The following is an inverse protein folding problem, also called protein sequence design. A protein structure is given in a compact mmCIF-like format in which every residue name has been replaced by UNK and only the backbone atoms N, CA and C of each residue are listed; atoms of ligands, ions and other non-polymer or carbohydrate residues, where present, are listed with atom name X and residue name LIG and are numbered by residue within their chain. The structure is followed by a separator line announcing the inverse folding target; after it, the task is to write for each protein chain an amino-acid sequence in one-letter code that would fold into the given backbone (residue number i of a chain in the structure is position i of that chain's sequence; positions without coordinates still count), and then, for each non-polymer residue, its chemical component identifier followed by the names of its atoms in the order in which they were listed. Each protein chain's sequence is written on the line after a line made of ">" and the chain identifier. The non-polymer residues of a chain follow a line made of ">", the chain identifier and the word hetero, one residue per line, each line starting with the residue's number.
data_IF_236674518965
#
_entry.id   IF_236674518965
#
_cell.length_a   1.000
_cell.length_b   1.000
_cell.length_c   1.000
_cell.angle_alpha   90.00
_cell.angle_beta   90.00
_cell.angle_gamma   90.00
#
_symmetry.space_group_name_H-M   'P 1'
#
loop_
_entity.id
_entity.type
_entity.pdbx_description
1 polymer ?
#
# COMPACT_ATOMS: atom_id res chain seq x y z
N UNK A 1 -15.66 -7.69 -14.03
CA UNK A 1 -15.63 -7.37 -12.84
C UNK A 1 -14.35 -7.76 -11.82
N UNK A 2 -13.38 -8.39 -12.60
CA UNK A 2 -12.18 -9.25 -11.84
C UNK A 2 -11.10 -8.41 -11.28
N UNK A 3 -11.00 -7.39 -11.91
CA UNK A 3 -9.83 -6.61 -11.99
C UNK A 3 -10.46 -5.46 -10.20
N UNK A 4 -11.03 -5.63 -9.34
CA UNK A 4 -11.21 -5.69 -7.78
C UNK A 4 -10.78 -6.52 -7.05
N UNK A 5 -10.69 -8.03 -7.43
CA UNK A 5 -10.16 -8.91 -6.88
C UNK A 5 -8.79 -8.79 -6.67
N UNK A 6 -8.01 -8.57 -7.53
CA UNK A 6 -6.79 -8.81 -7.84
C UNK A 6 -5.91 -7.73 -6.91
N UNK A 7 -7.27 -6.07 -7.36
CA UNK A 7 -6.05 -4.64 -6.04
C UNK A 7 -6.50 -5.60 -4.86
N UNK A 8 -7.65 -6.13 -4.32
CA UNK A 8 -8.04 -6.22 -3.25
C UNK A 8 -6.70 -7.88 -2.90
N UNK A 9 -6.73 -8.60 -3.32
CA UNK A 9 -6.03 -10.09 -3.03
C UNK A 9 -4.00 -9.26 -2.66
N UNK A 10 -3.51 -8.60 -3.90
CA UNK A 10 -3.04 -8.27 -3.36
C UNK A 10 -2.18 -7.17 -2.55
N UNK A 11 -3.03 -6.03 -2.00
CA UNK A 11 -3.12 -5.42 -1.06
C UNK A 11 -3.27 -5.63 0.36
N UNK A 12 -4.35 -6.76 0.28
CA UNK A 12 -5.04 -6.97 1.82
C UNK A 12 -3.80 -7.81 3.05
N UNK A 13 -2.86 -8.12 2.07
CA UNK A 13 -1.77 -8.28 3.34
C UNK A 13 -0.86 -7.25 3.92
N UNK A 14 -0.52 -6.31 3.01
CA UNK A 14 -0.15 -5.41 3.63
C UNK A 14 -0.59 -4.45 4.48
N UNK A 15 -1.70 -4.23 4.17
CA UNK A 15 -2.82 -3.88 5.15
C UNK A 15 -2.65 -4.30 7.04
N UNK A 16 -2.79 -6.10 6.55
CA UNK A 16 -2.93 -6.67 8.06
C UNK A 16 -1.83 -6.81 8.81
N UNK A 17 -0.40 -6.52 7.82
CA UNK A 17 0.86 -6.62 8.31
C UNK A 17 0.86 -5.21 9.24
N UNK A 18 0.94 -3.54 8.72
CA UNK A 18 0.73 -2.51 9.00
C UNK A 18 -0.02 -2.55 9.99
N UNK A 19 -1.73 -2.97 10.36
CA UNK A 19 -2.58 -3.47 11.34
C UNK A 19 -2.11 -4.16 12.57
N UNK A 20 -0.96 -5.23 12.03
CA UNK A 20 -0.53 -5.75 12.98
C UNK A 20 0.81 -5.69 13.76
N UNK A 21 1.28 -4.27 13.37
CA UNK A 21 2.84 -3.52 13.68
C UNK A 21 3.00 -3.69 14.88
N UNK A 22 2.39 -3.58 16.20
CA UNK A 22 2.42 -3.19 17.06
C UNK A 22 2.56 -5.13 17.98
N UNK A 23 2.14 -5.88 17.46
CA UNK A 23 1.97 -6.68 17.71
C UNK A 23 3.53 -7.85 17.15
N UNK A 24 3.59 -7.30 16.14
CA UNK A 24 5.03 -7.94 15.48
C UNK A 24 6.37 -7.61 16.20
N UNK A 25 6.58 -6.75 16.11
CA UNK A 25 7.68 -5.97 16.63
C UNK A 25 7.40 -5.39 18.40
N UNK A 26 6.27 -5.05 18.89
CA UNK A 26 6.21 -5.18 19.97
C UNK A 26 5.95 -3.50 20.43
N UNK A 27 5.65 -2.90 21.67
CA UNK A 27 6.07 -1.79 21.45
C UNK A 27 7.45 -0.66 22.04
N UNK A 28 8.16 -1.53 22.20
CA UNK A 28 10.05 -0.52 22.55
C UNK A 28 10.13 -0.38 21.03
N UNK A 29 9.93 -0.97 19.67
CA UNK A 29 10.40 -1.27 18.77
C UNK A 29 9.58 0.00 17.78
N UNK A 30 10.10 0.63 16.83
CA UNK A 30 8.93 2.10 16.24
C UNK A 30 8.58 0.63 15.35
N UNK A 31 7.00 1.40 15.25
CA UNK A 31 6.21 0.92 14.02
C UNK A 31 6.99 1.26 12.79
N UNK A 32 7.69 2.53 12.13
CA UNK A 32 8.85 2.43 11.17
C UNK A 32 9.15 1.41 10.79
N UNK A 33 10.01 0.54 11.54
CA UNK A 33 10.18 -0.20 11.53
C UNK A 33 9.71 -1.47 10.40
N UNK A 34 8.62 -1.92 11.00
CA UNK A 34 7.51 -2.43 9.95
C UNK A 34 7.27 -1.82 8.55
N UNK A 35 7.33 -0.66 8.90
CA UNK A 35 6.66 0.06 7.51
C UNK A 35 7.78 0.00 6.34
N UNK A 36 8.46 0.54 6.58
CA UNK A 36 10.12 0.19 5.99
C UNK A 36 10.40 -0.95 5.47
N UNK A 37 10.21 -2.28 6.12
CA UNK A 37 10.23 -4.08 5.51
C UNK A 37 8.99 -3.89 4.91
N UNK A 38 8.13 -3.46 4.59
CA UNK A 38 6.64 -3.74 4.45
C UNK A 38 6.44 -2.41 2.65
N UNK A 39 7.13 -1.88 2.84
CA UNK A 39 7.52 -0.86 1.40
C UNK A 39 8.63 -1.03 0.65
N UNK A 40 9.98 -1.03 1.23
CA UNK A 40 11.56 -0.77 0.89
C UNK A 40 11.61 -1.82 -0.65
N UNK A 41 10.93 -3.04 -0.38
CA UNK A 41 11.17 -4.22 -1.36
C UNK A 41 9.95 -3.93 -2.52
N UNK A 42 8.55 -3.78 -2.25
CA UNK A 42 7.83 -3.16 -2.98
C UNK A 42 8.34 -2.19 -3.87
N UNK A 43 8.54 -0.82 -3.52
CA UNK A 43 9.54 0.38 -4.01
C UNK A 43 10.72 -0.56 -5.04
N UNK A 44 11.22 -0.85 -4.22
CA UNK A 44 12.44 -1.69 -5.33
C UNK A 44 12.66 -2.58 -6.19
N UNK A 45 11.24 -3.61 -6.41
CA UNK A 45 10.59 -4.01 -7.07
C UNK A 45 9.85 -3.48 -8.45
N UNK A 46 9.09 -2.03 -7.80
CA UNK A 46 8.30 -1.42 -8.76
C UNK A 46 9.25 -0.56 -9.30
N UNK A 47 10.36 -0.24 -9.23
CA UNK A 47 11.31 0.92 -9.19
C UNK A 47 12.08 -0.04 -10.96
N UNK A 48 12.26 -1.63 -10.24
CA UNK A 48 13.21 -2.41 -11.11
C UNK A 48 12.07 -3.32 -12.10
N UNK A 49 11.25 -3.64 -12.32
CA UNK A 49 10.12 -4.20 -12.76
C UNK A 49 10.03 -4.08 -14.22
N UNK A 50 10.19 -2.73 -14.19
CA UNK A 50 9.78 -1.98 -16.27
C UNK A 50 11.23 -2.22 -16.73
N UNK A 51 12.17 -2.70 -16.50
CA UNK A 51 13.60 -3.87 -16.84
C UNK A 51 13.31 -4.65 -17.65
N UNK A 52 12.56 -5.81 -16.53
CA UNK A 52 12.78 -7.06 -16.86
C UNK A 52 11.16 -7.87 -16.91
N UNK A 53 10.25 -7.49 -16.46
CA UNK A 53 8.71 -7.82 -16.32
C UNK A 53 8.42 -8.14 -17.40
N UNK A 54 8.62 -7.60 -19.21
CA UNK A 54 7.67 -7.64 -19.83
C UNK A 54 8.08 -9.15 -20.50
N UNK A 55 9.66 -9.85 -20.20
CA UNK A 55 10.15 -11.16 -21.05
C UNK A 55 9.83 -12.44 -20.06
N UNK A 56 8.94 -11.61 -18.75
CA UNK A 56 8.33 -12.95 -17.67
C UNK A 56 6.87 -13.58 -17.92
N UNK A 57 6.32 -14.30 -18.00
CA UNK A 57 5.28 -14.85 -18.65
C UNK A 57 4.77 -14.60 -17.16
N UNK A 58 2.84 -14.19 -17.82
CA UNK A 58 2.04 -14.27 -16.36
C UNK A 58 2.03 -15.26 -15.52
N UNK A 59 1.74 -16.61 -15.87
CA UNK A 59 1.69 -17.63 -15.38
C UNK A 59 2.56 -17.69 -14.28
N UNK A 60 4.24 -17.30 -14.51
CA UNK A 60 5.21 -17.74 -13.74
C UNK A 60 5.26 -16.40 -12.40
N UNK A 61 4.34 -14.97 -13.04
CA UNK A 61 4.34 -14.02 -12.17
C UNK A 61 3.45 -14.46 -10.97
N UNK A 62 2.68 -14.94 -11.18
CA UNK A 62 1.40 -15.38 -10.11
C UNK A 62 2.17 -16.73 -8.94
N UNK A 63 2.95 -17.78 -9.96
CA UNK A 63 3.64 -18.68 -9.11
C UNK A 63 4.24 -17.83 -8.09
N UNK A 64 5.49 -16.91 -8.65
CA UNK A 64 6.47 -16.16 -8.00
C UNK A 64 5.62 -15.60 -6.46
N UNK A 65 4.21 -14.47 -7.27
CA UNK A 65 3.78 -13.85 -6.11
C UNK A 65 3.02 -15.00 -4.63
N UNK A 66 2.74 -15.61 -5.41
CA UNK A 66 2.63 -17.40 -4.07
C UNK A 66 3.68 -17.50 -3.28
N UNK A 67 4.55 -17.56 -4.32
CA UNK A 67 6.01 -18.76 -3.39
C UNK A 67 6.86 -17.31 -2.79
N UNK A 68 6.57 -16.21 -2.75
CA UNK A 68 6.68 -15.08 -1.67
C UNK A 68 6.08 -14.56 -0.77
N UNK A 69 4.21 -14.92 -0.84
CA UNK A 69 3.64 -14.37 0.02
C UNK A 69 3.33 -15.51 0.85
N UNK A 70 3.02 -16.19 0.42
CA UNK A 70 2.64 -18.03 1.27
C UNK A 70 3.94 -18.01 2.31
N UNK A 71 5.08 -18.33 2.60
CA UNK A 71 5.97 -18.53 3.07
C UNK A 71 6.34 -17.03 3.69
N UNK A 72 6.03 -16.33 3.00
CA UNK A 72 6.65 -14.68 3.98
C UNK A 72 5.38 -14.69 5.30
N UNK A 73 4.42 -14.85 5.03
CA UNK A 73 3.27 -14.30 6.14
C UNK A 73 3.48 -15.98 6.86
N UNK A 74 3.94 -17.08 6.07
CA UNK A 74 4.15 -18.40 8.06
C UNK A 74 5.26 -17.87 8.56
N UNK A 75 6.25 -17.45 7.08
CA UNK A 75 7.33 -16.74 8.54
C UNK A 75 6.74 -15.89 9.70
N UNK A 76 6.39 -14.95 9.43
CA UNK A 76 5.47 -13.68 10.00
C UNK A 76 5.10 -14.59 11.29
N UNK A 77 3.77 -15.46 10.95
CA UNK A 77 3.11 -16.02 11.92
C UNK A 77 3.75 -16.92 12.76
N UNK A 78 4.86 -18.11 12.39
CA UNK A 78 5.51 -19.02 13.13
C UNK A 78 6.32 -18.64 14.33
N UNK A 79 7.34 -17.28 13.37
CA UNK A 79 8.68 -17.05 14.01
C UNK A 79 8.23 -15.77 14.85
N UNK A 80 6.86 -15.53 15.53
CA UNK A 80 6.44 -14.08 15.91
C UNK A 80 7.62 -13.84 17.27
N UNK A 81 8.43 -14.83 17.76
CA UNK A 81 9.12 -13.93 18.84
C UNK A 81 10.20 -13.36 18.54
N UNK A 82 11.16 -13.71 17.31
CA UNK A 82 11.55 -13.14 16.36
C UNK A 82 12.36 -12.24 15.62
N UNK A 83 12.44 -10.88 16.39
CA UNK A 83 11.73 -9.74 15.43
C UNK A 83 12.60 -9.49 13.94
N UNK A 84 13.96 -10.04 14.01
CA UNK A 84 14.78 -10.38 12.61
C UNK A 84 14.21 -11.38 11.28
N UNK A 85 13.37 -12.44 12.20
CA UNK A 85 12.78 -13.06 11.37
C UNK A 85 11.39 -12.83 10.41
N UNK A 86 10.76 -12.15 11.58
CA UNK A 86 9.32 -11.77 11.03
C UNK A 86 9.85 -10.48 10.36
N UNK A 87 10.73 -9.69 9.95
CA UNK A 87 10.64 -8.56 9.43
C UNK A 87 11.74 -8.91 7.68
N UNK A 88 11.84 -10.44 7.95
CA UNK A 88 12.64 -10.80 6.61
C UNK A 88 11.14 -11.31 5.98
N UNK A 89 9.86 -12.08 6.38
CA UNK A 89 8.78 -13.00 6.23
C UNK A 89 8.22 -11.20 5.56
N UNK A 90 7.89 -10.10 6.43
CA UNK A 90 7.63 -8.91 5.96
C UNK A 90 7.84 -8.40 4.39
N UNK A 91 9.31 -8.25 4.46
CA UNK A 91 9.88 -7.82 3.64
C UNK A 91 9.96 -9.24 1.78
N UNK A 92 10.01 -10.55 2.42
CA UNK A 92 8.97 -11.54 1.56
C UNK A 92 7.70 -11.40 0.83
N UNK A 93 6.81 -10.70 1.40
CA UNK A 93 5.41 -10.50 1.31
C UNK A 93 5.29 -8.91 1.13
N UNK A 94 5.95 -8.25 0.65
CA UNK A 94 6.19 -6.97 0.47
C UNK A 94 6.83 -6.77 -1.05
N UNK A 95 7.82 -7.99 -1.55
CA UNK A 95 8.49 -8.13 -2.37
C UNK A 95 7.19 -8.60 -3.61
N UNK A 96 6.46 -9.57 -2.88
CA UNK A 96 5.52 -10.11 -3.49
C UNK A 96 4.28 -9.06 -4.05
N UNK A 97 3.58 -8.23 -3.29
CA UNK A 97 3.08 -6.96 -3.16
C UNK A 97 3.18 -6.23 -4.22
N UNK A 98 4.77 -5.86 -4.76
CA UNK A 98 5.21 -4.85 -5.74
C UNK A 98 5.77 -5.82 -6.84
N UNK A 99 5.65 -6.71 -6.53
CA UNK A 99 5.37 -7.90 -8.24
C UNK A 99 4.13 -8.11 -8.88
N UNK A 100 3.36 -8.09 -7.57
CA UNK A 100 1.94 -8.07 -7.97
C UNK A 100 1.19 -7.03 -8.50
N UNK A 101 1.32 -5.63 -8.04
CA UNK A 101 0.75 -4.17 -8.36
C UNK A 101 1.84 -4.58 -9.92
N UNK A 102 2.37 -4.49 -10.48
CA UNK A 102 3.09 -4.58 -11.66
C UNK A 102 2.70 -5.26 -12.59
N UNK A 103 2.24 -6.35 -12.30
CA UNK A 103 2.09 -7.40 -13.04
C UNK A 103 0.37 -7.37 -12.82
N UNK A 104 -0.08 -7.00 -12.42
CA UNK A 104 -1.44 -6.38 -12.69
C UNK A 104 -1.88 -5.29 -13.26
N UNK A 105 -1.34 -4.09 -12.81
CA UNK A 105 -1.35 -2.99 -14.08
C UNK A 105 -1.38 -3.55 -15.33
N UNK A 106 -0.18 -4.01 -15.60
CA UNK A 106 -0.11 -4.83 -17.00
C UNK A 106 -0.63 -4.91 -17.48
N UNK A 107 -1.62 -6.30 -17.00
CA UNK A 107 -2.27 -7.08 -17.25
C UNK A 107 -3.73 -6.22 -17.42
N UNK A 108 -3.69 -5.16 -16.66
CA UNK A 108 -5.54 -4.01 -17.18
C UNK A 108 -5.16 -3.68 -18.59
N UNK A 109 -4.18 -3.52 -19.46
CA UNK A 109 -4.16 -3.37 -20.77
C UNK A 109 -4.63 -3.94 -21.35
N UNK A 110 -4.96 -5.35 -21.79
CA UNK A 110 -5.53 -6.30 -22.47
C UNK A 110 -7.08 -6.13 -22.40
N UNK A 111 -7.44 -5.61 -20.99
CA UNK A 111 -9.10 -5.56 -20.90
C UNK A 111 -9.74 -3.98 -21.04
N UNK A 112 -11.22 -3.72 -21.14
CA UNK A 112 -11.28 -2.80 -21.02
C UNK A 112 -10.89 -1.28 -20.12
N UNK A 113 -10.18 -0.30 -20.62
CA UNK A 113 -9.37 0.49 -19.61
C UNK A 113 -10.30 0.96 -18.55
N UNK A 114 -11.28 1.69 -18.84
CA UNK A 114 -11.96 2.40 -17.34
C UNK A 114 -12.44 0.73 -16.42
N UNK A 115 -12.94 0.13 -17.02
CA UNK A 115 -13.36 -1.24 -16.15
C UNK A 115 -12.09 -1.82 -15.45
N UNK A 116 -11.18 -1.73 -15.65
CA UNK A 116 -9.83 -2.18 -15.39
C UNK A 116 -9.09 -1.80 -14.30
N UNK A 117 -9.14 -0.66 -14.87
CA UNK A 117 -8.14 0.55 -13.83
C UNK A 117 -8.84 0.99 -12.67
N UNK A 118 -10.01 1.00 -12.91
CA UNK A 118 -11.07 1.44 -11.78
C UNK A 118 -11.82 0.39 -10.86
N UNK A 119 -11.25 -1.02 -11.60
CA UNK A 119 -11.93 -1.95 -10.65
C UNK A 119 -10.50 -2.28 -9.61
N UNK A 120 -9.40 -2.54 -10.37
CA UNK A 120 -8.23 -2.77 -9.77
C UNK A 120 -8.24 -1.38 -8.63
N UNK A 121 -8.22 -0.38 -8.49
CA UNK A 121 -8.13 0.87 -7.66
C UNK A 121 -9.20 0.50 -6.84
N UNK A 122 -10.42 0.43 -6.84
CA UNK A 122 -11.42 -0.27 -5.55
C UNK A 122 -11.63 -1.22 -4.88
N UNK A 123 -10.90 -2.24 -5.92
CA UNK A 123 -10.44 -3.79 -5.01
C UNK A 123 -9.22 -3.09 -4.22
N UNK A 124 -8.05 -2.41 -4.34
CA UNK A 124 -6.66 -1.93 -3.34
C UNK A 124 -7.67 -0.86 -2.03
N UNK A 125 -8.68 -0.24 -2.66
CA UNK A 125 -9.37 0.31 -1.65
C UNK A 125 -10.38 -0.26 -0.15
N UNK A 126 -10.95 -1.75 -1.27
CA UNK A 126 -11.42 -2.65 -0.43
C UNK A 126 -10.16 -3.35 0.00
N UNK A 127 -8.93 -3.71 -0.12
CA UNK A 127 -8.41 -4.61 0.37
C UNK A 127 -8.19 -3.75 2.13
N UNK A 128 -8.10 -2.43 1.90
CA UNK A 128 -7.68 -1.65 2.73
C UNK A 128 -9.17 -1.73 4.35
N UNK A 129 -10.11 -1.73 3.82
CA UNK A 129 -11.09 -2.39 5.02
C UNK A 129 -11.56 -3.47 5.38
N UNK A 130 -11.09 -4.44 4.06
CA UNK A 130 -10.99 -6.05 4.65
C UNK A 130 -10.16 -6.68 5.39
N UNK A 131 -8.76 -5.88 4.97
CA UNK A 131 -7.65 -6.00 6.17
C UNK A 131 -7.45 -5.68 7.40
N UNK A 132 -8.11 -4.44 7.48
CA UNK A 132 -7.97 -3.97 8.75
C UNK A 132 -9.11 -4.22 9.33
N UNK A 133 -10.20 -4.34 9.13
CA UNK A 133 -11.54 -4.96 9.60
C UNK A 133 -11.43 -6.24 10.30
N UNK A 134 -10.97 -7.37 8.87
CA UNK A 134 -10.64 -8.80 9.65
C UNK A 134 -9.86 -8.79 10.64
N UNK A 135 -8.53 -8.36 10.88
CA UNK A 135 -8.14 -7.98 11.60
C UNK A 135 -8.32 -7.79 13.41
N UNK A 136 -8.73 -6.89 13.21
CA UNK A 136 -9.84 -5.99 14.23
C UNK A 136 -10.74 -6.97 14.62
N UNK A 137 -11.60 -7.49 14.01
CA UNK A 137 -12.52 -8.74 14.24
C UNK A 137 -11.44 -9.98 15.14
N UNK A 138 -11.05 -10.47 14.61
CA UNK A 138 -10.49 -11.30 15.00
C UNK A 138 -9.64 -11.31 16.32
N UNK A 139 -8.96 -10.37 15.92
CA UNK A 139 -7.91 -9.99 17.37
C UNK A 139 -8.60 -9.05 18.70
N UNK A 140 -9.28 -8.41 18.41
CA UNK A 140 -10.29 -7.27 19.14
C UNK A 140 -11.70 -7.75 19.68
N UNK A 141 -12.21 -8.43 18.95
CA UNK A 141 -13.06 -9.10 19.09
C UNK A 141 -13.91 -10.25 19.41
N UNK A 142 -12.80 -11.36 18.70
CA UNK A 142 -12.65 -12.79 18.59
C UNK A 142 -11.64 -13.35 19.98
N UNK A 143 -11.04 -11.96 20.04
CA UNK A 143 -9.54 -12.28 20.88
C UNK A 143 -8.78 -13.82 20.67
N UNK A 144 -8.50 -13.73 19.61
CA UNK A 144 -7.94 -14.70 18.71
C UNK A 144 -6.31 -13.85 19.33
N UNK A 145 -5.07 -14.53 19.23
CA UNK A 145 -3.66 -14.37 19.23
C UNK A 145 -3.87 -13.64 18.30
N UNK A 146 -3.11 -12.83 18.03
CA UNK A 146 -2.40 -12.04 16.29
C UNK A 146 -1.71 -13.06 15.61
N UNK A 147 -1.08 -13.92 16.62
CA UNK A 147 -0.01 -14.89 15.52
C UNK A 147 -1.58 -16.07 14.98
N UNK A 148 -2.16 -16.73 15.15
CA UNK A 148 -3.06 -17.15 15.05
C UNK A 148 -3.99 -16.54 13.67
N UNK A 149 -4.22 -14.88 13.74
CA UNK A 149 -5.02 -14.44 13.12
C UNK A 149 -3.84 -14.44 11.82
N UNK A 150 -2.65 -14.02 11.78
CA UNK A 150 -1.58 -13.64 10.96
C UNK A 150 -1.61 -15.23 10.15
N UNK A 151 -1.83 -16.25 10.77
CA UNK A 151 -2.11 -17.43 9.65
C UNK A 151 -3.07 -17.83 8.86
N UNK A 152 -4.43 -17.85 9.81
CA UNK A 152 -5.24 -17.40 8.87
C UNK A 152 -5.07 -16.54 7.37
N UNK A 153 -4.41 -15.18 7.61
CA UNK A 153 -4.05 -14.86 6.11
C UNK A 153 -3.21 -15.20 5.18
N UNK A 154 -2.40 -15.99 5.87
CA UNK A 154 -1.45 -16.93 5.30
C UNK A 154 -2.23 -17.78 3.97
N UNK A 155 -3.11 -17.79 3.96
CA UNK A 155 -3.65 -18.62 2.75
C UNK A 155 -4.54 -17.69 1.87
N UNK A 156 -4.38 -16.73 1.97
CA UNK A 156 -5.11 -15.58 1.04
C UNK A 156 -4.15 -15.00 -0.27
N UNK A 157 -2.89 -15.31 -0.43
CA UNK A 157 -2.08 -15.24 -1.88
C UNK A 157 -2.51 -16.52 -2.69
N UNK A 158 -2.83 -17.80 -2.19
CA UNK A 158 -3.91 -18.89 -3.24
C UNK A 158 -4.98 -18.47 -3.95
N UNK A 159 -5.99 -17.30 -3.60
CA UNK A 159 -7.10 -16.67 -4.43
C UNK A 159 -6.40 -15.98 -5.84
N UNK A 160 -4.92 -15.77 -5.75
CA UNK A 160 -4.59 -15.72 -6.70
C UNK A 160 -5.02 -16.66 -7.96
N UNK A 161 -4.46 -17.63 -7.66
CA UNK A 161 -4.72 -19.07 -8.58
C UNK A 161 -6.29 -18.82 -8.99
N UNK A 162 -7.42 -19.00 -7.92
CA UNK A 162 -8.71 -18.75 -8.26
C UNK A 162 -9.11 -17.50 -9.19
N UNK A 163 -8.26 -16.40 -8.73
CA UNK A 163 -8.40 -15.15 -9.58
C UNK A 163 -8.13 -15.31 -11.22
N UNK A 164 -6.98 -15.67 -11.17
CA UNK A 164 -5.96 -15.81 -12.58
C UNK A 164 -6.82 -16.94 -13.66
N UNK A 165 -6.70 -18.21 -13.21
CA UNK A 165 -6.78 -19.37 -13.99
C UNK A 165 -8.99 -19.28 -14.06
N UNK A 166 -9.35 -19.13 -13.21
CA UNK A 166 -10.78 -19.82 -12.90
C UNK A 166 -11.92 -18.60 -13.28
N UNK A 167 -11.46 -17.57 -13.13
CA UNK A 167 -12.00 -16.02 -13.29
C UNK A 167 -11.92 -15.56 -14.27
N UNK A 168 -10.49 -15.17 -14.60
CA UNK A 168 -10.14 -14.34 -15.74
C UNK A 168 -10.50 -14.91 -16.83
N UNK A 169 -11.38 -14.28 -17.97
CA UNK A 169 -11.39 -14.22 -19.34
C UNK A 169 -10.63 -14.46 -20.09
N UNK A 170 -10.66 -15.44 -20.89
CA UNK A 170 -9.23 -15.60 -21.82
C UNK A 170 -9.26 -14.00 -22.64
N UNK A 171 -7.87 -13.60 -23.14
CA UNK A 171 -7.57 -12.91 -23.59
C UNK A 171 -8.30 -12.17 -25.21
N UNK A 172 -8.18 -13.52 -26.04
CA UNK A 172 -8.45 -13.81 -27.40
C UNK A 172 -9.89 -13.88 -27.27
N UNK A 173 -10.80 -14.04 -26.53
CA UNK A 173 -12.34 -14.23 -26.49
C UNK A 173 -12.71 -12.34 -26.08
N UNK A 174 -11.65 -11.94 -25.59
CA UNK A 174 -12.36 -10.28 -25.39
C UNK A 174 -12.03 -9.32 -26.68
N UNK A 175 -10.59 -9.77 -27.20
CA UNK A 175 -10.64 -9.08 -28.47
C UNK A 175 -11.88 -9.39 -29.84
N UNK A 176 -12.30 -10.78 -29.84
CA UNK A 176 -12.85 -10.90 -30.91
C UNK A 176 -14.26 -10.30 -30.48
N UNK A 177 -14.75 -10.08 -29.35
CA UNK A 177 -15.96 -9.28 -28.79
C UNK A 177 -15.59 -7.84 -29.26
N UNK A 178 -14.48 -7.43 -29.24
CA UNK A 178 -14.60 -5.74 -29.05
C UNK A 178 -14.34 -5.33 -30.44
N UNK A 179 -13.71 -6.22 -31.22
CA UNK A 179 -13.43 -5.84 -32.97
C UNK A 179 -14.31 -6.49 -33.80
N UNK A 180 -15.70 -6.58 -33.59
CA UNK A 180 -16.63 -7.06 -34.75
C UNK A 180 -15.86 -7.89 -35.61
N UNK A 181 -15.18 -8.88 -35.41
CA UNK A 181 -14.95 -10.14 -36.24
C UNK A 181 -13.72 -9.96 -37.14
N UNK A 182 -12.89 -8.47 -37.29
CA UNK A 182 -12.07 -8.33 -38.23
C UNK A 182 -11.20 -9.10 -37.53
N UNK A 183 -10.60 -10.24 -38.81
CA UNK A 183 -9.37 -11.22 -38.76
C UNK A 183 -7.80 -10.40 -38.53
N UNK A 184 -7.49 -9.77 -37.66
CA UNK A 184 -5.94 -9.27 -37.89
C UNK A 184 -4.96 -10.73 -38.40
N UNK A 185 -4.27 -10.59 -39.43
CA UNK A 185 -3.39 -12.01 -39.57
C UNK A 185 -2.29 -12.11 -38.65
N UNK A 186 -2.07 -13.49 -37.89
CA UNK A 186 -1.12 -13.57 -37.13
C UNK A 186 0.19 -14.33 -37.89
N UNK A 187 0.20 -14.01 -38.69
CA UNK A 187 1.21 -14.10 -39.63
C UNK A 187 2.98 -13.67 -39.37
N UNK A 188 3.11 -12.53 -38.38
CA UNK A 188 4.33 -11.71 -37.94
C UNK A 188 4.55 -11.72 -36.69
N UNK A 189 4.41 -13.55 -36.34
CA UNK A 189 5.54 -13.81 -34.85
C UNK A 189 6.31 -15.02 -34.71
N UNK A 190 6.39 -15.14 -35.89
CA UNK A 190 8.30 -16.07 -36.58
C UNK A 190 8.94 -15.54 -37.31
N UNK A 191 10.45 -14.75 -37.29
CA UNK A 191 11.67 -14.98 -37.03
C UNK A 191 12.28 -13.41 -37.11
N UNK A 192 12.98 -13.90 -35.75
CA UNK A 192 14.02 -13.20 -35.22
C UNK A 192 15.68 -14.20 -34.70
N UNK A 193 15.67 -14.70 -35.63
CA UNK A 193 17.33 -14.87 -35.49
C UNK A 193 18.28 -14.95 -33.87
N UNK A 194 18.33 -15.83 -33.75
CA UNK A 194 18.97 -15.40 -31.97
C UNK A 194 20.56 -15.91 -31.77
N UNK A 195 21.16 -16.02 -32.64
CA UNK A 195 22.26 -16.80 -32.97
C UNK A 195 23.28 -16.02 -33.13
N UNK A 196 23.14 -14.06 -33.26
CA UNK A 196 24.30 -13.72 -33.37
C UNK A 196 24.72 -12.73 -32.89
N UNK A 197 24.10 -12.78 -31.56
CA UNK A 197 24.24 -11.14 -30.64
C UNK A 197 25.07 -11.65 -29.34
N UNK A 198 26.10 -12.58 -28.86
CA UNK A 198 26.92 -12.84 -27.93
C UNK A 198 27.95 -12.11 -27.25
N UNK A 199 28.51 -11.51 -28.09
CA UNK A 199 29.59 -10.95 -27.38
C UNK A 199 29.92 -9.70 -27.78
N UNK A 200 28.96 -8.13 -27.78
CA UNK A 200 28.95 -7.10 -27.52
C UNK A 200 28.44 -6.34 -26.56
N UNK A 201 27.74 -7.10 -25.91
CA UNK A 201 27.01 -6.78 -25.02
C UNK A 201 26.92 -5.83 -23.87
N UNK A 202 27.78 -5.92 -22.74
CA UNK A 202 28.37 -5.45 -21.40
C UNK A 202 28.56 -4.40 -21.26
N UNK A 203 29.08 -3.31 -22.47
CA UNK A 203 29.07 -1.87 -22.36
C UNK A 203 28.13 -0.99 -22.86
N UNK A 204 27.92 -1.04 -24.18
CA UNK A 204 26.64 -0.87 -24.61
C UNK A 204 25.24 -0.76 -23.87
N UNK A 205 24.99 -1.43 -23.33
CA UNK A 205 23.90 -2.03 -22.40
C UNK A 205 23.80 -1.12 -21.18
N UNK A 206 24.89 -0.82 -20.66
CA UNK A 206 24.84 0.01 -19.66
C UNK A 206 24.80 1.79 -19.83
N UNK A 207 25.29 2.09 -20.95
CA UNK A 207 25.81 2.98 -21.92
C UNK A 207 24.16 3.71 -22.21
N UNK A 208 23.74 2.70 -22.80
CA UNK A 208 21.86 3.00 -23.53
C UNK A 208 21.04 3.00 -21.87
N UNK A 209 21.39 2.23 -20.98
CA UNK A 209 20.66 2.43 -19.65
C UNK A 209 20.46 3.84 -19.01
N UNK A 210 21.74 4.49 -18.93
CA UNK A 210 21.65 6.17 -18.80
C UNK A 210 21.34 6.44 -19.42
N UNK A 211 21.30 6.54 -21.08
CA UNK A 211 20.52 7.10 -21.94
C UNK A 211 19.42 7.31 -21.66
N UNK A 212 18.72 5.98 -21.44
CA UNK A 212 17.33 5.50 -21.44
C UNK A 212 16.61 6.15 -20.47
N UNK A 213 17.94 6.23 -19.27
CA UNK A 213 17.03 6.45 -18.13
C UNK A 213 17.25 8.16 -18.10
N UNK A 214 17.90 8.67 -17.99
CA UNK A 214 18.03 10.63 -18.65
C UNK A 214 16.99 10.57 -19.70
N UNK A 215 16.47 10.24 -20.36
CA UNK A 215 15.16 10.15 -21.39
C UNK A 215 13.86 9.91 -20.24
N UNK A 216 14.10 9.17 -19.74
CA UNK A 216 12.69 8.89 -18.31
C UNK A 216 12.61 9.60 -17.72
N UNK A 217 14.24 10.65 -17.24
CA UNK A 217 13.81 11.44 -15.94
C UNK A 217 13.43 12.94 -16.84
N UNK A 218 13.50 13.14 -17.80
CA UNK A 218 12.97 14.34 -18.63
C UNK A 218 11.43 14.37 -18.62
N UNK A 219 11.04 13.10 -19.09
CA UNK A 219 9.73 12.98 -19.25
C UNK A 219 8.86 12.56 -17.72
N UNK A 220 9.22 12.41 -16.60
CA UNK A 220 9.34 12.44 -15.16
C UNK A 220 8.96 13.96 -15.11
N UNK A 221 9.70 14.62 -15.07
CA UNK A 221 10.21 16.31 -15.09
C UNK A 221 8.75 17.26 -14.91
N UNK A 222 7.79 17.12 -15.65
CA UNK A 222 7.07 18.04 -15.66
C UNK A 222 6.02 17.03 -14.82
N UNK A 223 5.67 16.23 -14.59
CA UNK A 223 4.87 15.53 -13.67
C UNK A 223 5.34 15.60 -12.27
N UNK A 224 6.18 15.85 -11.67
CA UNK A 224 6.70 16.07 -10.41
C UNK A 224 6.25 17.24 -9.32
N UNK A 225 5.96 18.51 -10.03
CA UNK A 225 5.09 19.94 -9.94
C UNK A 225 4.00 19.67 -9.94
N UNK A 226 3.45 19.02 -10.47
CA UNK A 226 1.69 19.58 -10.25
C UNK A 226 0.97 18.11 -9.60
N UNK A 227 1.69 16.86 -9.99
CA UNK A 227 1.21 15.55 -9.43
C UNK A 227 2.17 14.62 -8.04
N UNK A 228 3.15 14.39 -8.38
CA UNK A 228 4.07 13.77 -7.40
C UNK A 228 4.87 14.13 -6.10
N UNK A 229 4.54 16.00 -6.13
CA UNK A 229 5.16 16.29 -5.00
C UNK A 229 3.92 16.09 -4.16
N UNK A 230 2.71 17.12 -4.75
CA UNK A 230 1.59 17.05 -3.64
C UNK A 230 1.33 15.33 -3.15
N UNK A 231 1.42 14.49 -3.93
CA UNK A 231 0.85 13.15 -3.64
C UNK A 231 2.02 12.61 -2.22
N UNK A 232 2.98 12.32 -2.62
CA UNK A 232 4.18 12.29 -1.92
C UNK A 232 3.97 12.96 -0.59
N UNK A 233 4.10 14.00 -0.46
CA UNK A 233 3.73 14.65 0.22
C UNK A 233 2.12 14.16 1.56
N UNK A 234 1.28 14.20 1.02
CA UNK A 234 0.26 13.82 1.79
C UNK A 234 0.38 12.86 2.12
N UNK A 235 1.15 11.42 1.68
CA UNK A 235 1.33 10.06 1.84
C UNK A 235 2.76 10.21 3.40
N UNK A 236 3.66 11.26 3.10
CA UNK A 236 4.48 11.23 4.18
C UNK A 236 3.69 11.66 5.42
N UNK A 237 3.16 12.47 5.39
CA UNK A 237 1.99 13.04 6.64
C UNK A 237 1.31 12.30 7.31
N UNK A 238 0.25 11.18 6.11
CA UNK A 238 -0.23 10.26 6.23
C UNK A 238 -0.03 9.03 7.57
N UNK A 239 1.34 8.75 6.51
CA UNK A 239 1.95 7.35 7.51
C UNK A 239 3.18 8.14 8.88
N UNK A 240 3.24 9.07 8.66
CA UNK A 240 3.61 9.79 9.96
C UNK A 240 2.61 9.80 10.98
N UNK A 241 1.21 9.79 10.88
CA UNK A 241 0.46 10.21 11.63
C UNK A 241 -0.10 8.38 12.14
N UNK A 242 -0.23 7.69 11.13
CA UNK A 242 -0.67 6.12 11.01
C UNK A 242 0.77 5.66 11.98
N UNK A 243 1.67 5.51 11.92
CA UNK A 243 2.73 4.20 12.29
C UNK A 243 3.94 5.67 12.84
N UNK A 244 3.41 6.48 13.18
CA UNK A 244 5.17 7.17 14.18
C UNK A 244 3.51 7.77 15.56
N UNK A 245 2.96 8.52 15.30
CA UNK A 245 2.01 9.28 16.27
C UNK A 245 1.06 8.75 16.92
N UNK A 246 0.05 7.45 15.47
CA UNK A 246 -0.86 6.83 16.26
C UNK A 246 -0.43 5.89 17.48
N UNK A 247 0.53 4.93 17.21
CA UNK A 247 0.87 4.20 18.74
C UNK A 247 0.79 4.96 19.81
N UNK A 248 1.33 6.59 20.31
CA UNK A 248 1.21 7.45 21.45
C UNK A 248 -0.32 7.90 21.49
N UNK A 249 -1.11 7.88 20.54
CA UNK A 249 -2.67 8.36 20.79
C UNK A 249 -3.35 7.42 21.69
N UNK A 250 -3.41 7.22 22.77
CA UNK A 250 -3.94 6.71 23.92
C UNK A 250 -4.49 6.94 25.01
N UNK A 251 -5.73 6.36 25.39
CA UNK A 251 -6.19 6.88 26.61
C UNK A 251 -6.92 6.07 27.30
N UNK A 252 -7.02 6.39 28.88
CA UNK A 252 -7.22 5.40 29.91
C UNK A 252 -8.02 4.44 29.45
N UNK A 253 -7.97 3.17 29.41
CA UNK A 253 -8.81 1.81 29.27
C UNK A 253 -9.87 1.60 30.07
N UNK A 254 -9.81 2.54 31.02
CA UNK A 254 -11.55 2.41 32.03
C UNK A 254 -12.49 3.03 32.03
N UNK A 255 -11.76 3.86 30.36
CA UNK A 255 -13.23 4.98 30.24
C UNK A 255 -13.52 4.38 28.73
N UNK A 256 -13.14 3.43 28.16
CA UNK A 256 -13.36 3.00 27.01
C UNK A 256 -14.27 1.57 27.31
N UNK A 257 -15.14 1.26 26.02
CA UNK A 257 -16.20 0.07 25.93
C UNK A 257 -14.81 -1.32 25.88
N UNK A 258 -15.02 -1.86 27.15
CA UNK A 258 -14.30 -3.48 27.19
C UNK A 258 -14.37 -4.37 26.88
N UNK A 259 -15.53 -4.38 25.36
CA UNK A 259 -15.39 -5.49 24.34
C UNK A 259 -14.84 -5.18 23.32
N UNK A 260 -13.99 -4.02 22.96
CA UNK A 260 -13.27 -3.82 22.01
C UNK A 260 -11.89 -3.22 22.46
N UNK A 261 -12.04 -2.24 23.67
CA UNK A 261 -10.48 -2.02 24.12
C UNK A 261 -10.22 -2.78 25.31
N UNK A 262 -9.30 -3.88 25.35
CA UNK A 262 -8.90 -4.84 26.44
C UNK A 262 -7.41 -4.04 27.02
N UNK A 263 -6.46 -4.26 25.73
CA UNK A 263 -5.55 -3.35 26.16
C UNK A 263 -5.34 -2.03 25.07
N UNK A 264 -4.23 -1.39 25.67
CA UNK A 264 -3.56 -0.04 24.65
C UNK A 264 -3.16 -0.47 22.69
N UNK A 265 -3.05 -1.50 22.59
CA UNK A 265 -2.74 -2.06 21.08
C UNK A 265 -4.02 -1.94 20.42
N UNK A 266 -5.20 -2.13 21.02
CA UNK A 266 -6.33 -2.57 20.23
C UNK A 266 -6.69 -0.89 20.08
N UNK A 267 -6.69 0.32 20.60
CA UNK A 267 -7.14 1.29 20.21
C UNK A 267 -6.37 1.99 18.63
N UNK A 268 -4.37 1.55 18.73
CA UNK A 268 -3.94 1.46 17.44
C UNK A 268 -4.59 0.33 16.40
N UNK A 269 -4.88 -0.56 16.74
CA UNK A 269 -5.88 -1.28 15.63
C UNK A 269 -7.25 -0.92 14.81
N UNK A 270 -7.93 -0.35 16.15
CA UNK A 270 -9.50 0.14 16.03
C UNK A 270 -9.45 1.68 15.00
N UNK A 271 -7.63 2.85 15.14
CA UNK A 271 -7.48 3.86 14.29
C UNK A 271 -7.24 3.24 13.00
N UNK A 272 -6.51 2.16 13.03
CA UNK A 272 -6.16 1.74 11.55
C UNK A 272 -7.39 1.29 10.44
N UNK A 273 -8.38 0.59 11.75
CA UNK A 273 -9.68 0.53 10.58
C UNK A 273 -10.36 1.70 10.35
N UNK A 274 -10.19 2.79 11.60
CA UNK A 274 -10.96 3.70 11.10
C UNK A 274 -10.64 4.41 9.45
N UNK A 275 -9.31 5.20 9.99
CA UNK A 275 -8.47 5.16 9.08
C UNK A 275 -8.80 4.77 7.59
N UNK A 276 -9.02 3.32 7.07
CA UNK A 276 -9.19 2.95 6.02
C UNK A 276 -10.85 2.62 5.51
N UNK A 277 -11.60 2.98 6.90
CA UNK A 277 -13.14 3.46 6.14
C UNK A 277 -13.15 4.40 5.70
N UNK A 278 -12.03 5.58 5.87
CA UNK A 278 -12.15 6.52 5.54
C UNK A 278 -11.79 7.10 4.39
N UNK A 279 -10.40 5.85 3.72
CA UNK A 279 -9.51 5.95 2.61
C UNK A 279 -10.71 5.55 1.55
N UNK A 280 -11.61 3.93 1.77
CA UNK A 280 -12.36 3.30 1.18
C UNK A 280 -13.19 4.46 0.34
N UNK A 281 -14.26 4.93 1.78
CA UNK A 281 -15.13 5.98 1.29
C UNK A 281 -14.62 7.13 0.02
N UNK A 282 -13.59 7.70 0.75
CA UNK A 282 -12.66 8.75 -0.55
C UNK A 282 -12.44 7.85 -1.64
N UNK A 283 -12.00 7.20 -1.60
CA UNK A 283 -11.54 6.41 -3.01
C UNK A 283 -12.74 6.45 -3.81
N UNK A 284 -14.01 6.05 -3.40
CA UNK A 284 -15.49 5.47 -3.84
C UNK A 284 -15.53 6.95 -4.79
N UNK A 285 -15.46 8.17 -3.96
CA UNK A 285 -16.12 9.09 -4.13
C UNK A 285 -16.15 9.61 -5.84
N UNK A 286 -15.08 9.29 -6.91
CA UNK A 286 -15.62 9.58 -8.00
C UNK A 286 -16.54 8.79 -9.08
N UNK A 287 -17.37 7.65 -7.85
CA UNK A 287 -18.13 7.17 -8.70
C UNK A 287 -19.44 8.10 -8.65
N UNK A 288 -19.56 9.24 -7.52
CA UNK A 288 -20.13 10.36 -7.41
C UNK A 288 -20.20 11.36 -7.74
N UNK A 289 -19.31 11.65 -8.94
CA UNK A 289 -19.05 12.47 -9.04
C UNK A 289 -18.24 13.70 -8.70
N UNK A 290 -17.70 13.42 -7.21
CA UNK A 290 -17.22 14.53 -6.25
C UNK A 290 -15.42 14.33 -6.49
N UNK A 291 -15.52 15.56 -7.19
CA UNK A 291 -13.79 16.00 -7.65
C UNK A 291 -12.85 17.25 -7.26
N UNK A 292 -11.61 16.75 -6.49
CA UNK A 292 -11.57 18.16 -5.95
C UNK A 292 -10.30 18.12 -6.77
N UNK A 293 -10.44 19.42 -7.88
CA UNK A 293 -8.78 19.88 -8.52
C UNK A 293 -7.64 20.28 -7.31
N UNK A 294 -7.55 20.67 -6.44
CA UNK A 294 -6.89 21.15 -5.77
C UNK A 294 -5.99 20.36 -4.57
N UNK A 295 -4.75 19.53 -5.32
CA UNK A 295 -4.19 19.00 -4.42
C UNK A 295 -3.35 19.27 -3.60
N UNK A 296 -3.04 20.42 -3.87
CA UNK A 296 -2.10 21.00 -2.28
C UNK A 296 -3.16 21.50 -1.28
N UNK A 297 -4.10 21.81 -1.52
CA UNK A 297 -5.31 22.02 -0.28
C UNK A 297 -5.07 20.87 0.18
N UNK A 298 -5.19 19.50 -0.57
CA UNK A 298 -5.40 18.42 0.99
C UNK A 298 -4.29 17.86 1.26
N UNK A 299 -2.89 18.22 0.67
CA UNK A 299 -1.61 18.31 1.38
C UNK A 299 -1.51 19.50 2.69
N UNK A 300 -2.24 20.57 2.39
CA UNK A 300 -2.24 21.81 3.22
C UNK A 300 -2.97 20.95 4.82
N UNK A 301 -4.23 20.49 4.73
CA UNK A 301 -4.98 19.91 5.20
C UNK A 301 -4.48 18.60 6.31
N UNK A 302 -3.66 17.93 5.39
CA UNK A 302 -3.54 16.64 5.77
C UNK A 302 -1.87 17.00 6.97
N UNK A 303 -1.50 18.15 6.34
CA UNK A 303 -0.28 18.61 7.20
C UNK A 303 -0.70 19.01 8.82
N UNK A 304 -2.25 20.10 8.72
CA UNK A 304 -2.66 20.72 9.78
C UNK A 304 -2.89 19.03 10.38
N UNK A 305 -3.25 18.05 9.84
CA UNK A 305 -3.72 16.62 10.78
C UNK A 305 -2.62 16.56 11.58
N UNK A 306 -1.76 16.23 10.95
CA UNK A 306 -0.02 16.22 11.82
C UNK A 306 0.42 17.08 12.62
N UNK A 307 -0.19 18.39 12.35
CA UNK A 307 0.18 19.39 14.06
C UNK A 307 -0.86 19.32 14.72
N UNK A 308 -2.30 18.85 14.48
CA UNK A 308 -3.13 18.41 15.78
C UNK A 308 -2.90 16.94 16.80
N UNK A 309 -2.83 16.39 15.63
CA UNK A 309 -2.01 14.86 16.35
C UNK A 309 -0.59 15.03 16.66
N UNK A 310 0.39 15.47 16.99
CA UNK A 310 1.39 15.85 17.57
C UNK A 310 1.06 16.46 18.69
N UNK A 311 0.35 17.71 19.07
CA UNK A 311 -0.39 18.35 20.01
C UNK A 311 -0.85 17.36 21.02
N UNK A 312 -1.62 16.60 20.63
CA UNK A 312 -2.79 15.63 21.18
C UNK A 312 -1.32 14.66 21.69
N UNK A 313 -0.62 13.88 21.05
CA UNK A 313 0.40 13.10 21.57
C UNK A 313 1.57 13.76 22.54
N UNK A 314 1.42 14.92 22.68
CA UNK A 314 2.31 15.66 23.69
C UNK A 314 1.80 15.99 24.97
N UNK A 315 0.63 16.61 24.42
CA UNK A 315 0.27 17.89 25.46
C UNK A 315 -1.48 17.19 25.62
N UNK A 316 -2.18 15.81 25.26
CA UNK A 316 -3.24 15.32 25.36
C UNK A 316 -4.38 16.65 25.10
N UNK A 317 -3.85 17.63 23.97
CA UNK A 317 -5.32 18.39 23.49
C UNK A 317 -4.75 18.14 22.28
N UNK A 318 -6.21 18.66 21.47
CA UNK A 318 -7.78 19.28 21.60
C UNK A 318 -8.65 18.15 21.84
N UNK A 319 -8.27 16.86 21.88
CA UNK A 319 -9.35 15.91 22.34
C UNK A 319 -9.32 15.23 23.97
N UNK A 320 -10.14 15.19 24.57
CA UNK A 320 -10.72 14.85 25.98
C UNK A 320 -10.98 12.90 26.13
N UNK A 321 -11.39 12.72 24.62
CA UNK A 321 -11.60 11.36 24.70
C UNK A 321 -11.15 10.90 23.51
N UNK A 322 -11.75 9.36 23.13
CA UNK A 322 -11.24 8.82 22.31
C UNK A 322 -12.01 9.08 20.75
N UNK A 323 -13.37 9.46 20.96
CA UNK A 323 -14.04 9.24 20.03
C UNK A 323 -14.07 10.59 18.94
N UNK A 324 -13.58 11.87 19.60
CA UNK A 324 -12.93 13.06 18.73
C UNK A 324 -12.07 12.95 18.46
N UNK A 325 -11.16 12.29 18.88
CA UNK A 325 -10.07 11.87 17.64
C UNK A 325 -10.00 10.90 16.89
N UNK A 326 -10.76 9.75 17.45
CA UNK A 326 -11.25 8.70 16.01
C UNK A 326 -12.44 9.91 14.42
N UNK A 327 -12.98 10.33 14.72
CA UNK A 327 -13.33 11.32 13.94
C UNK A 327 -12.11 11.97 13.09
N UNK A 328 -11.06 12.48 13.81
CA UNK A 328 -10.24 12.90 13.19
C UNK A 328 -9.39 11.95 12.33
N UNK A 329 -8.80 10.68 13.06
CA UNK A 329 -8.30 9.80 12.23
C UNK A 329 -8.98 9.30 10.84
N UNK A 330 -10.55 9.00 11.03
CA UNK A 330 -11.56 8.80 10.34
C UNK A 330 -11.51 10.08 8.90
N UNK A 331 -11.08 11.62 8.81
CA UNK A 331 -10.78 12.19 8.35
C UNK A 331 -9.75 12.23 7.61
N UNK A 332 -8.45 12.01 8.40
CA UNK A 332 -7.59 12.27 7.55
C UNK A 332 -7.12 10.87 6.51
N UNK A 333 -8.04 9.61 6.67
CA UNK A 333 -8.21 8.69 6.02
C UNK A 333 -8.78 9.60 4.36
N UNK A 334 -10.13 10.06 4.39
CA UNK A 334 -10.58 10.88 3.84
C UNK A 334 -9.69 11.32 3.02
N UNK A 335 -8.99 12.41 3.82
CA UNK A 335 -8.11 13.10 3.02
C UNK A 335 -6.97 12.23 2.06
N UNK A 336 -6.55 11.47 2.72
CA UNK A 336 -5.36 10.16 1.84
C UNK A 336 -6.08 9.57 0.89
N UNK A 337 -7.51 9.04 0.87
CA UNK A 337 -7.99 8.61 -0.73
C UNK A 337 -8.64 9.41 -1.47
N UNK A 338 -9.17 11.06 -0.90
CA UNK A 338 -9.26 11.64 -1.74
C UNK A 338 -7.98 12.54 -2.85
N UNK A 339 -6.55 12.39 -2.24
CA UNK A 339 -5.43 12.82 -2.50
C UNK A 339 -5.46 11.64 -4.18
N UNK A 340 -5.37 10.91 -3.04
CA UNK A 340 -4.62 9.57 -4.46
C UNK A 340 -5.68 9.35 -5.52
N UNK A 341 -6.91 9.06 -5.44
CA UNK A 341 -8.14 9.14 -6.75
C UNK A 341 -8.05 10.37 -7.74
N UNK A 342 -7.77 11.40 -6.93
CA UNK A 342 -7.91 12.88 -7.60
C UNK A 342 -6.63 13.32 -8.37
N UNK A 343 -5.55 13.07 -7.90
CA UNK A 343 -4.42 12.50 -8.91
C UNK A 343 -4.25 11.94 -9.86
N UNK A 344 -4.64 11.13 -9.50
CA UNK A 344 -4.71 9.99 -10.54
C UNK A 344 -6.20 10.52 -12.29
N UNK A 345 -7.10 10.70 -11.18
CA UNK A 345 -7.90 11.76 -12.46
C UNK A 345 -7.10 12.79 -13.03
N UNK A 346 -6.60 13.87 -12.15
CA UNK A 346 -5.72 14.72 -13.14
C UNK A 346 -4.51 14.12 -14.01
N UNK A 347 -4.30 13.17 -13.90
CA UNK A 347 -3.39 12.50 -14.94
C UNK A 347 -3.95 12.22 -15.76
N UNK A 348 -5.03 11.47 -16.10
CA UNK A 348 -5.72 10.92 -16.63
C UNK A 348 -6.31 12.08 -17.67
N UNK A 349 -6.73 13.46 -16.95
CA UNK A 349 -7.40 14.81 -17.64
C UNK A 349 -6.24 15.22 -18.54
N UNK A 350 -5.09 15.83 -18.08
CA UNK A 350 -4.27 16.52 -18.30
C UNK A 350 -2.78 16.38 -19.59
N UNK A 351 -2.52 14.66 -19.17
CA UNK A 351 -1.81 14.27 -20.07
C UNK A 351 -2.28 13.29 -21.17
N UNK A 352 -1.82 13.54 -22.24
CA UNK A 352 -2.25 12.78 -23.42
C UNK A 352 -1.84 11.38 -23.55
N UNK A 353 -3.27 11.01 -24.32
CA UNK A 353 -3.32 9.41 -24.47
C UNK A 353 -2.03 8.86 -25.02
N UNK A 354 -0.94 9.17 -25.44
CA UNK A 354 0.38 7.94 -25.85
C UNK A 354 1.19 7.89 -24.86
N UNK A 355 1.05 9.37 -23.66
CA UNK A 355 2.17 9.08 -22.17
C UNK A 355 1.18 8.87 -20.99
N UNK A 356 0.05 8.83 -20.98
CA UNK A 356 -0.47 8.72 -19.80
C UNK A 356 -0.58 7.39 -19.11
N UNK A 357 0.08 6.17 -19.71
CA UNK A 357 0.58 5.26 -19.01
C UNK A 357 1.40 4.89 -18.68
N UNK A 358 2.64 5.90 -19.10
CA UNK A 358 3.70 6.13 -18.49
C UNK A 358 3.73 7.02 -17.40
N UNK A 359 3.14 8.50 -17.22
CA UNK A 359 2.52 8.86 -16.51
C UNK A 359 2.01 8.35 -15.45
N UNK A 360 1.19 7.38 -15.12
CA UNK A 360 0.53 6.90 -14.08
C UNK A 360 1.05 6.08 -13.49
N UNK A 361 2.01 5.03 -13.97
CA UNK A 361 3.18 4.39 -13.29
C UNK A 361 4.25 5.28 -12.90
N UNK A 362 4.52 6.27 -13.34
CA UNK A 362 5.65 7.16 -12.47
C UNK A 362 5.38 7.61 -11.76
N UNK A 363 3.61 8.43 -11.64
CA UNK A 363 3.13 9.55 -10.71
C UNK A 363 2.87 8.29 -9.48
N UNK A 364 2.55 6.90 -9.60
CA UNK A 364 2.73 5.88 -8.95
C UNK A 364 3.26 5.61 -7.82
N UNK A 365 4.59 6.16 -8.17
CA UNK A 365 5.92 5.56 -7.37
C UNK A 365 5.90 6.49 -6.19
N UNK A 366 5.56 8.08 -6.48
CA UNK A 366 5.86 8.74 -5.62
C UNK A 366 4.56 8.73 -3.97
N UNK A 367 3.88 7.78 -4.03
CA UNK A 367 3.14 7.33 -2.82
C UNK A 367 3.93 6.45 -2.06
N UNK A 368 4.59 5.26 -2.56
CA UNK A 368 5.63 4.32 -2.36
C UNK A 368 6.66 5.24 -1.42
N UNK A 369 7.44 6.51 -2.30
CA UNK A 369 8.27 7.10 -1.95
C UNK A 369 8.18 8.06 -0.69
N UNK A 370 6.71 8.63 -0.51
CA UNK A 370 6.71 9.43 0.49
C UNK A 370 6.40 8.54 1.63
N UNK A 371 5.97 7.10 1.74
CA UNK A 371 5.59 5.90 2.65
C UNK A 371 7.35 5.87 3.48
N UNK A 372 8.01 5.64 2.34
CA UNK A 372 9.56 5.38 2.74
C UNK A 372 10.04 6.23 3.33
N UNK A 373 9.88 7.23 3.33
CA UNK A 373 9.96 8.76 3.91
C UNK A 373 9.55 8.38 5.79
N UNK A 374 8.24 8.47 5.69
CA UNK A 374 7.15 8.80 6.79
C UNK A 374 7.73 7.43 7.63
N UNK A 375 8.65 6.29 6.59
CA UNK A 375 9.04 5.26 8.06
C UNK A 375 10.53 5.53 8.52
N UNK A 376 10.93 6.12 7.57
CA UNK A 376 12.43 6.39 8.11
C UNK A 376 12.28 7.52 9.45
N UNK A 377 11.46 8.60 9.36
CA UNK A 377 10.95 9.61 10.18
C UNK A 377 10.20 8.80 11.32
N UNK A 378 9.66 7.98 11.26
CA UNK A 378 9.06 7.48 12.69
C UNK A 378 10.01 6.37 13.26
N UNK A 379 11.19 6.04 13.04
CA UNK A 379 12.15 5.36 13.42
C UNK A 379 12.34 6.29 15.15
N UNK A 380 12.41 7.14 14.84
CA UNK A 380 13.25 8.43 15.77
C UNK A 380 11.73 8.86 16.32
N UNK A 381 10.61 9.48 15.57
CA UNK A 381 9.65 10.42 16.25
C UNK A 381 8.87 9.58 17.07
N UNK A 382 8.32 8.33 16.83
CA UNK A 382 7.71 7.61 17.57
C UNK A 382 7.92 7.15 19.02
N UNK A 383 9.79 6.79 19.24
CA UNK A 383 10.27 6.83 20.36
C UNK A 383 10.56 7.94 21.22
N UNK A 384 10.83 9.04 20.44
CA UNK A 384 10.24 10.60 20.91
C UNK A 384 9.12 11.12 21.62
N UNK A 385 8.14 10.60 21.01
CA UNK A 385 6.92 11.11 21.57
C UNK A 385 6.68 10.07 22.91
N UNK A 386 7.02 9.13 22.43
CA UNK A 386 6.81 7.99 23.88
C UNK A 386 7.90 8.50 25.02
N UNK A 387 8.90 8.64 25.09
CA UNK A 387 10.27 9.33 25.99
C UNK A 387 9.27 10.36 26.74
N UNK A 388 9.03 11.24 25.49
CA UNK A 388 8.04 12.67 26.60
C UNK A 388 6.82 12.22 27.13
N UNK A 389 6.12 11.44 26.59
CA UNK A 389 4.72 11.08 27.69
C UNK A 389 5.19 10.29 28.68
N UNK A 390 6.26 9.62 28.77
CA UNK A 390 6.66 8.61 29.78
C UNK A 390 7.12 9.90 30.93
N UNK A 391 8.20 10.93 30.93
CA UNK A 391 8.61 12.01 31.37
C UNK A 391 7.16 12.49 31.89
N UNK A 392 6.34 12.78 31.68
CA UNK A 392 5.14 13.08 32.32
C UNK A 392 4.20 12.28 33.12
N UNK A 393 4.60 10.81 33.19
CA UNK A 393 3.79 9.90 34.14
C UNK A 393 3.36 9.33 33.35
N UNK A 394 2.76 9.51 32.23
CA UNK A 394 1.78 8.88 30.96
C UNK A 394 2.45 7.54 30.55
N UNK A 395 2.63 6.11 31.34
CA UNK A 395 3.49 5.09 30.56
C UNK A 395 2.73 3.77 29.79
N UNK A 396 1.82 4.67 29.08
CA UNK A 396 1.14 3.71 28.59
C UNK A 396 1.63 3.09 27.33
N UNK A 397 2.25 3.90 26.58
CA UNK A 397 3.08 3.66 24.94
C UNK A 397 4.00 2.23 25.77
N UNK A 398 4.71 2.18 26.90
CA UNK A 398 5.34 0.97 27.17
C UNK A 398 4.65 -0.64 28.05
N UNK A 399 3.69 0.11 27.99
CA UNK A 399 2.58 -1.20 28.75
C UNK A 399 2.44 -2.33 28.05
N UNK A 400 2.41 -2.30 26.72
CA UNK A 400 2.82 -3.67 26.21
C UNK A 400 3.76 -4.77 26.33
N UNK A 401 4.90 -4.18 27.24
CA UNK A 401 6.29 -5.14 27.11
C UNK A 401 6.23 -6.22 28.15
N UNK A 402 4.78 -6.20 29.09
CA UNK A 402 5.02 -7.46 29.95
C UNK A 402 4.22 -8.76 29.31
N UNK A 403 4.54 -9.36 28.57
CA UNK A 403 4.63 -10.95 28.46
C UNK A 403 5.48 -11.07 27.37
#
# INVERSE_FOLDING_TARGET
>A
MLSPLFGLVNNILYVVILSAAIDLVGSATPKGVVLLADIMPSLLIKALAPLVIHEVPYHTRIWTLIALSFPGMLIVSLFFQSKVVVIIGICMASASSGLGEVSFLSLTHFYPRNSAIGGFSTGTGGAGIAGSFLYLLLTNVLKLSAQKALLLFAIIPFSHIIAYYLLLPPVISYHELSTGGELMDTSLANDVDIDGIKQGYHVGMIRDLIAHAGETLNKIRPLVRPFMIPLSTVYIFEYVINQGISPTLLFPLHQLPTWLFKEYRDIYVFYGFLYQVGVFISRSSINFGIRIRQLYLLTFLQFVNVVITLFQSLYSIPFPNIWGLSSLIFYEGLLGGFSYVNTFMSVSEQVSETSREFAMGSVGISDSFGIMIAGSINLWLEPTLCDHQVSQGQNWCRLGQAI
#
